data_IF_134902289988
#
_entry.id   IF_134902289988
#
_cell.length_a   1.000
_cell.length_b   1.000
_cell.length_c   1.000
_cell.angle_alpha   90.00
_cell.angle_beta   90.00
_cell.angle_gamma   90.00
#
_symmetry.space_group_name_H-M   'P 1'
#
loop_
_entity.id
_entity.type
_entity.pdbx_description
1 polymer ?
#
# COMPACT_ATOMS: atom_id res chain seq x y z
N UNK A 1 18.82 22.59 28.13
CA UNK A 1 18.06 21.54 28.46
C UNK A 1 19.03 20.28 29.73
N UNK A 2 19.91 20.26 29.60
CA UNK A 2 20.92 19.65 30.86
C UNK A 2 20.71 20.06 32.32
N UNK A 3 20.58 21.54 32.48
CA UNK A 3 20.20 22.20 33.73
C UNK A 3 18.63 21.82 34.29
N UNK A 4 18.12 21.61 33.06
CA UNK A 4 16.67 21.41 33.53
C UNK A 4 16.45 20.31 34.01
N UNK A 5 17.06 19.30 33.44
CA UNK A 5 17.27 17.61 34.02
C UNK A 5 17.66 17.24 35.15
N UNK A 6 18.77 18.13 35.07
CA UNK A 6 19.90 17.59 36.47
C UNK A 6 19.48 18.86 37.62
N UNK A 7 19.43 19.63 37.35
CA UNK A 7 19.52 20.72 38.30
C UNK A 7 17.73 21.31 38.76
N UNK A 8 17.00 21.01 38.03
CA UNK A 8 15.82 21.93 38.25
C UNK A 8 15.51 23.38 38.04
N UNK A 9 16.96 23.53 37.28
CA UNK A 9 16.98 25.45 37.12
C UNK A 9 16.86 25.81 36.05
N UNK A 10 16.50 27.28 35.38
CA UNK A 10 16.64 27.60 34.09
C UNK A 10 17.74 29.04 34.46
N UNK A 11 18.89 28.99 33.44
CA UNK A 11 19.23 30.52 33.36
C UNK A 11 18.84 31.53 32.78
N UNK A 12 17.77 32.83 32.91
CA UNK A 12 17.68 33.83 31.96
C UNK A 12 18.86 34.71 32.73
N UNK A 13 18.94 35.35 31.66
CA UNK A 13 20.29 36.61 31.49
C UNK A 13 21.51 36.37 32.65
N UNK A 14 21.46 35.18 33.34
CA UNK A 14 22.66 34.64 33.99
C UNK A 14 22.18 34.63 35.42
N UNK A 15 20.42 34.85 35.67
CA UNK A 15 20.21 34.69 36.81
C UNK A 15 19.35 32.95 36.93
N UNK A 16 19.83 32.15 37.81
CA UNK A 16 19.93 30.89 38.18
C UNK A 16 18.23 31.54 38.57
N UNK A 17 16.72 30.61 37.57
CA UNK A 17 15.24 30.93 38.66
C UNK A 17 15.20 29.22 38.74
N UNK A 18 15.24 28.77 40.18
CA UNK A 18 14.47 27.87 40.00
C UNK A 18 13.23 26.91 40.13
N UNK A 19 12.96 26.64 39.43
CA UNK A 19 11.58 26.07 38.84
C UNK A 19 10.69 25.01 39.84
N UNK A 20 10.08 25.25 40.63
CA UNK A 20 9.49 23.82 41.04
C UNK A 20 8.44 23.33 39.86
N UNK A 21 9.65 22.36 39.14
CA UNK A 21 8.80 21.77 38.36
C UNK A 21 8.18 20.12 38.37
N UNK A 22 6.96 19.69 38.73
CA UNK A 22 6.78 18.36 38.40
C UNK A 22 6.06 18.30 37.20
N UNK A 23 7.21 17.64 36.02
CA UNK A 23 7.03 17.83 35.07
C UNK A 23 7.74 16.17 34.32
N UNK A 24 6.94 15.64 33.05
CA UNK A 24 7.89 14.75 32.03
C UNK A 24 7.92 15.05 31.43
N UNK A 25 9.59 14.86 31.13
CA UNK A 25 10.42 15.52 29.86
C UNK A 25 10.07 14.03 29.11
N UNK A 26 9.80 14.25 27.64
CA UNK A 26 9.70 13.51 26.79
C UNK A 26 10.44 14.00 25.57
N UNK A 27 11.38 12.83 24.83
CA UNK A 27 12.34 14.02 23.86
C UNK A 27 11.94 12.61 22.78
N UNK A 28 12.01 12.73 21.53
CA UNK A 28 11.79 11.68 20.38
C UNK A 28 13.67 11.94 19.55
N UNK A 29 14.31 11.24 18.84
CA UNK A 29 15.61 10.75 18.21
C UNK A 29 15.57 9.65 16.86
N UNK A 30 16.27 10.58 15.95
CA UNK A 30 16.36 9.33 15.00
C UNK A 30 17.43 9.06 15.54
N UNK A 31 17.38 7.69 15.56
CA UNK A 31 19.25 7.09 15.33
C UNK A 31 20.23 7.25 14.00
N UNK A 32 19.16 7.26 13.02
CA UNK A 32 20.36 7.72 11.96
C UNK A 32 20.72 8.73 11.87
N UNK A 33 20.14 9.85 12.31
CA UNK A 33 21.31 11.32 12.51
C UNK A 33 22.22 10.88 13.13
N UNK A 34 23.00 10.14 12.73
CA UNK A 34 24.46 9.62 13.17
C UNK A 34 25.55 10.69 12.37
N UNK A 35 25.14 11.62 11.58
CA UNK A 35 26.34 12.60 10.72
C UNK A 35 27.01 13.22 12.35
N UNK A 36 27.95 13.82 11.73
CA UNK A 36 28.90 14.11 13.22
C UNK A 36 28.28 15.80 13.91
N UNK A 37 27.30 16.13 13.80
CA UNK A 37 26.92 17.02 14.10
C UNK A 37 25.49 16.52 14.83
N UNK A 38 24.95 15.26 14.82
CA UNK A 38 23.81 14.94 15.41
C UNK A 38 23.98 13.74 16.67
N UNK A 39 24.98 13.45 17.44
CA UNK A 39 25.40 12.64 18.47
C UNK A 39 24.51 13.67 19.28
N UNK A 40 23.52 12.66 19.91
CA UNK A 40 22.77 12.47 20.98
C UNK A 40 24.60 12.09 22.15
N UNK A 41 24.97 13.20 23.17
CA UNK A 41 25.49 13.25 23.82
C UNK A 41 25.56 12.36 25.48
N UNK A 42 25.88 11.80 25.29
CA UNK A 42 26.11 10.39 26.51
C UNK A 42 25.86 11.15 27.31
N UNK A 43 26.11 12.51 27.72
CA UNK A 43 25.46 13.15 29.25
C UNK A 43 24.11 13.65 28.92
N UNK A 44 23.25 13.86 28.15
CA UNK A 44 21.68 13.71 27.62
C UNK A 44 20.99 12.49 27.92
N UNK A 45 21.74 10.94 27.42
CA UNK A 45 21.21 9.83 27.43
C UNK A 45 21.20 9.47 28.72
N UNK A 46 22.18 9.61 29.74
CA UNK A 46 22.02 9.18 31.18
C UNK A 46 21.34 10.23 32.31
N UNK A 47 20.30 10.93 31.47
CA UNK A 47 19.81 11.50 32.51
C UNK A 47 18.00 11.37 32.11
N UNK A 48 17.77 10.93 31.10
CA UNK A 48 16.47 10.12 30.64
C UNK A 48 16.46 8.44 31.49
N UNK A 49 15.26 8.45 31.91
CA UNK A 49 14.87 7.61 32.94
C UNK A 49 14.64 6.07 32.05
N UNK A 50 14.18 6.56 31.33
CA UNK A 50 14.29 5.39 29.93
C UNK A 50 14.47 6.04 28.71
N UNK A 51 14.44 4.89 27.86
CA UNK A 51 14.49 4.99 26.43
C UNK A 51 13.54 3.60 26.04
N UNK A 52 12.78 4.02 24.98
CA UNK A 52 11.65 3.51 24.41
C UNK A 52 11.79 3.36 22.74
N UNK A 53 12.31 1.90 21.99
CA UNK A 53 12.73 1.91 21.32
C UNK A 53 11.34 1.67 20.12
N UNK A 54 10.94 2.51 19.04
CA UNK A 54 9.94 2.12 18.23
C UNK A 54 10.60 1.63 17.36
N UNK A 55 9.93 0.35 16.26
CA UNK A 55 10.20 -0.19 15.58
C UNK A 55 9.30 -0.38 13.97
N UNK A 56 9.09 -0.74 13.25
CA UNK A 56 8.14 -0.90 12.65
C UNK A 56 7.17 -1.95 12.37
N UNK A 57 6.23 -2.13 12.07
CA UNK A 57 4.92 -2.84 12.55
C UNK A 57 5.95 -4.35 11.99
N UNK A 58 5.58 -5.31 12.72
CA UNK A 58 5.82 -6.70 12.43
C UNK A 58 4.61 -7.11 11.28
N UNK A 59 3.63 -7.50 11.56
CA UNK A 59 2.69 -8.09 10.57
C UNK A 59 2.14 -6.87 9.31
N UNK A 60 0.61 -7.55 8.77
CA UNK A 60 0.28 -6.89 7.62
C UNK A 60 -0.61 -6.12 8.44
N UNK A 61 -1.37 -6.45 9.76
CA UNK A 61 -2.89 -6.17 9.98
C UNK A 61 -2.12 -4.49 10.59
N UNK A 62 -1.35 -4.89 11.67
CA UNK A 62 -1.23 -3.74 12.21
C UNK A 62 -0.69 -2.51 11.18
N UNK A 63 0.45 -2.52 10.10
CA UNK A 63 -0.06 -1.92 9.31
C UNK A 63 -0.80 -1.51 8.27
N UNK A 64 -2.14 -1.95 8.45
CA UNK A 64 -2.91 -1.50 7.97
C UNK A 64 -4.28 -1.01 8.45
N UNK A 65 -3.72 -1.28 9.63
CA UNK A 65 -4.67 -0.38 10.78
C UNK A 65 -4.12 1.00 11.02
N UNK A 66 -2.85 1.04 10.75
CA UNK A 66 -2.05 2.55 10.91
C UNK A 66 -2.23 3.37 9.61
N UNK A 67 -2.64 2.28 8.09
CA UNK A 67 -2.97 3.12 6.96
C UNK A 67 -4.25 3.59 7.23
N UNK A 68 -5.31 2.91 7.91
CA UNK A 68 -7.02 3.11 7.92
C UNK A 68 -6.44 4.49 9.20
N UNK A 69 -5.38 4.76 9.91
CA UNK A 69 -5.99 5.81 11.34
C UNK A 69 -4.92 7.03 10.74
N UNK A 70 -3.93 6.73 9.84
CA UNK A 70 -3.46 8.02 9.42
C UNK A 70 -3.07 8.92 7.97
N UNK A 71 -3.62 8.33 6.84
CA UNK A 71 -4.45 8.17 5.68
C UNK A 71 -5.16 9.27 5.60
N UNK A 72 -4.87 10.29 4.57
CA UNK A 72 -6.08 11.11 4.39
C UNK A 72 -6.45 11.04 2.97
N UNK A 73 -8.08 10.29 3.13
CA UNK A 73 -8.65 9.83 1.89
C UNK A 73 -9.74 10.48 1.75
N UNK A 74 -9.52 12.07 2.12
CA UNK A 74 -10.94 12.71 2.03
C UNK A 74 -11.07 13.35 0.17
N UNK A 75 -11.98 12.90 -0.28
CA UNK A 75 -12.60 13.20 -1.34
C UNK A 75 -13.85 14.06 -1.11
N UNK A 76 -14.07 14.49 -2.11
CA UNK A 76 -15.31 15.61 -2.85
C UNK A 76 -16.75 15.40 -2.09
N UNK A 77 -17.64 16.39 -1.70
CA UNK A 77 -18.78 15.22 -1.21
C UNK A 77 -19.89 14.98 -2.39
N UNK A 78 -20.02 14.62 -3.60
CA UNK A 78 -20.03 14.55 -4.09
C UNK A 78 -19.62 12.91 -5.00
N UNK A 79 -18.72 12.49 -4.22
CA UNK A 79 -18.05 11.79 -4.18
C UNK A 79 -18.13 10.26 -3.31
N UNK A 80 -18.51 9.18 -4.05
CA UNK A 80 -18.53 7.95 -2.74
C UNK A 80 -17.41 7.28 -2.66
N UNK A 81 -16.32 7.33 -1.66
CA UNK A 81 -15.56 6.43 -1.77
C UNK A 81 -15.25 5.34 -0.81
N UNK A 82 -15.52 4.33 -1.66
CA UNK A 82 -15.09 2.56 -0.68
C UNK A 82 -13.74 1.87 -1.37
N UNK A 83 -12.74 1.78 0.26
CA UNK A 83 -11.88 1.18 -0.51
C UNK A 83 -11.71 -0.06 -0.39
N UNK A 84 -11.56 -1.10 -0.93
CA UNK A 84 -11.90 -2.55 -0.57
C UNK A 84 -10.56 -2.98 0.47
N UNK A 85 -11.21 -3.64 1.19
CA UNK A 85 -9.84 -4.41 2.22
C UNK A 85 -8.19 -4.80 1.77
N UNK A 86 -8.46 -5.62 0.98
CA UNK A 86 -7.32 -6.59 0.11
C UNK A 86 -7.19 -5.23 -1.06
N UNK A 87 -7.35 -4.48 -0.98
CA UNK A 87 -6.65 -2.93 -1.51
C UNK A 87 -5.56 -2.49 -0.66
N UNK A 88 -6.31 -2.27 0.87
CA UNK A 88 -5.14 -1.69 1.74
C UNK A 88 -4.33 -2.36 2.04
N UNK A 89 -4.08 -4.02 2.14
CA UNK A 89 -3.43 -5.06 2.21
C UNK A 89 -2.92 -5.26 1.38
N UNK A 90 -2.72 -4.86 0.06
CA UNK A 90 -1.68 -5.22 -0.93
C UNK A 90 -1.03 -3.88 -0.56
N UNK A 91 -1.38 -3.09 -0.67
CA UNK A 91 -0.26 -1.51 -0.33
C UNK A 91 0.51 -1.46 0.90
N UNK A 92 0.10 -2.41 2.03
CA UNK A 92 0.74 -2.55 2.97
C UNK A 92 1.75 -3.64 3.26
N UNK A 93 1.29 -4.78 2.38
CA UNK A 93 1.83 -6.35 1.48
C UNK A 93 3.18 -5.37 0.74
N UNK A 94 2.75 -4.33 0.18
CA UNK A 94 4.14 -3.56 -0.74
C UNK A 94 5.22 -3.36 0.21
N UNK A 95 5.06 -2.78 1.26
CA UNK A 95 5.95 -1.82 2.21
C UNK A 95 6.78 -3.12 2.77
N UNK A 96 5.70 -4.02 3.33
CA UNK A 96 6.61 -5.27 3.93
C UNK A 96 7.50 -5.89 2.99
N UNK A 97 6.83 -6.18 1.26
CA UNK A 97 8.03 -6.73 0.98
C UNK A 97 9.20 -6.00 0.32
N UNK A 98 9.05 -4.48 0.29
CA UNK A 98 10.24 -3.47 0.14
C UNK A 98 11.28 -3.66 1.60
N UNK A 99 10.83 -3.93 2.50
CA UNK A 99 11.44 -4.15 3.94
C UNK A 99 12.54 -5.61 3.81
N UNK A 100 11.75 -6.11 3.44
CA UNK A 100 12.52 -7.38 2.77
C UNK A 100 13.24 -7.33 1.66
N UNK A 101 12.87 -7.32 0.44
CA UNK A 101 14.41 -6.73 -0.41
C UNK A 101 15.34 -6.23 -0.32
N UNK A 102 16.61 -7.39 -1.29
CA UNK A 102 17.57 -7.23 -1.61
C UNK A 102 18.16 -5.50 -2.14
N UNK A 103 16.93 -5.57 -2.50
CA UNK A 103 17.09 -3.81 -4.05
C UNK A 103 17.06 -2.73 -2.80
N UNK A 104 16.51 -2.65 -2.02
CA UNK A 104 16.09 -1.48 -1.07
C UNK A 104 17.27 -1.60 -0.10
N UNK A 105 17.79 -0.19 0.46
CA UNK A 105 18.63 -0.23 1.39
C UNK A 105 18.03 -0.29 2.89
N UNK A 106 18.75 -1.21 3.21
CA UNK A 106 18.11 -1.42 4.89
C UNK A 106 18.46 0.00 5.78
N UNK A 107 19.84 0.43 5.37
CA UNK A 107 20.57 1.75 6.26
C UNK A 107 19.27 2.88 5.94
N UNK A 108 18.66 3.19 4.85
CA UNK A 108 17.95 4.24 5.03
C UNK A 108 16.43 3.89 5.91
N UNK A 109 15.98 2.44 5.52
CA UNK A 109 15.04 2.06 6.07
C UNK A 109 13.67 1.77 4.97
N UNK A 110 12.62 1.67 5.75
CA UNK A 110 11.31 1.68 4.82
C UNK A 110 10.04 2.10 5.75
N UNK A 111 9.49 3.19 5.81
CA UNK A 111 8.89 3.76 6.70
C UNK A 111 7.30 3.54 6.51
N UNK A 112 6.78 3.40 7.55
CA UNK A 112 4.90 3.50 7.57
C UNK A 112 4.23 4.42 6.54
N UNK A 113 5.26 5.65 6.27
CA UNK A 113 4.88 6.76 5.64
C UNK A 113 4.78 6.53 4.13
N UNK A 114 5.49 5.39 3.69
CA UNK A 114 5.45 4.41 2.37
C UNK A 114 4.12 4.11 2.30
N UNK A 115 3.75 3.30 2.86
CA UNK A 115 2.39 2.55 3.18
C UNK A 115 1.17 4.02 3.18
N UNK A 116 1.04 4.80 3.75
CA UNK A 116 0.30 5.83 4.01
C UNK A 116 0.12 6.54 2.54
N UNK A 117 1.48 6.74 1.80
CA UNK A 117 1.02 7.43 0.93
C UNK A 117 1.18 6.62 -0.46
N UNK A 118 1.05 5.53 -0.61
CA UNK A 118 0.77 5.02 -1.29
C UNK A 118 -0.56 4.51 -1.44
N UNK A 119 -1.45 4.41 -0.50
CA UNK A 119 -2.97 4.39 -0.18
C UNK A 119 -3.34 5.79 -0.30
N UNK A 120 -2.57 6.73 -0.38
CA UNK A 120 -3.51 8.06 -0.72
C UNK A 120 -3.25 8.07 -2.43
N UNK A 121 -2.23 7.95 -2.94
CA UNK A 121 -1.95 7.83 -4.43
C UNK A 121 -2.75 6.92 -5.18
N UNK A 122 -2.83 5.41 -4.35
CA UNK A 122 -3.81 4.68 -5.13
C UNK A 122 -5.48 5.55 -5.02
N UNK A 123 -6.09 5.72 -3.68
CA UNK A 123 -7.41 6.60 -3.90
C UNK A 123 -7.35 7.39 -4.91
N UNK A 124 -6.10 8.55 -5.05
CA UNK A 124 -6.18 9.66 -5.76
C UNK A 124 -5.86 9.17 -7.14
N UNK A 125 -5.69 8.15 -7.51
CA UNK A 125 -5.65 7.53 -9.13
C UNK A 125 -6.99 7.13 -9.12
N UNK A 126 -7.57 6.61 -8.35
CA UNK A 126 -9.01 5.94 -8.42
C UNK A 126 -9.86 6.82 -8.80
N UNK A 127 -9.54 8.25 -8.23
CA UNK A 127 -10.87 9.40 -8.27
C UNK A 127 -10.39 9.78 -9.70
N UNK A 128 -9.08 10.10 -9.63
CA UNK A 128 -9.04 10.45 -11.35
C UNK A 128 -9.80 9.52 -12.53
N UNK A 129 -9.50 8.05 -12.09
CA UNK A 129 -10.50 7.52 -13.19
C UNK A 129 -11.86 7.25 -13.14
N UNK A 130 -12.66 7.40 -11.80
CA UNK A 130 -13.66 7.67 -11.80
C UNK A 130 -14.47 9.34 -12.56
N UNK A 131 -13.34 10.12 -12.23
CA UNK A 131 -14.13 11.69 -13.12
C UNK A 131 -13.90 11.36 -14.32
N UNK A 132 -12.77 11.03 -14.74
CA UNK A 132 -12.74 10.58 -16.18
C UNK A 132 -13.80 9.52 -17.08
N UNK A 133 -14.45 8.67 -16.27
CA UNK A 133 -15.45 8.08 -16.15
C UNK A 133 -16.96 8.67 -16.14
N UNK A 134 -16.82 9.67 -15.48
CA UNK A 134 -18.47 10.44 -15.01
C UNK A 134 -18.74 9.58 -13.76
N UNK A 135 -18.24 8.51 -13.04
CA UNK A 135 -18.77 8.19 -11.74
C UNK A 135 -18.66 8.98 -10.64
N UNK A 136 -19.91 8.79 -9.98
CA UNK A 136 -19.67 9.34 -8.67
C UNK A 136 -19.09 8.62 -7.63
N UNK A 137 -18.98 6.81 -8.09
CA UNK A 137 -18.27 5.96 -7.07
C UNK A 137 -17.10 5.95 -7.53
N UNK A 138 -16.42 5.73 -6.40
CA UNK A 138 -15.12 5.81 -6.43
C UNK A 138 -14.65 4.74 -5.75
N UNK A 139 -14.04 3.58 -6.21
CA UNK A 139 -13.48 1.80 -5.72
C UNK A 139 -11.80 1.62 -6.25
N UNK A 140 -10.52 1.82 -5.84
CA UNK A 140 -9.75 1.37 -6.43
C UNK A 140 -9.15 -0.06 -7.15
N UNK A 141 -8.82 -0.14 -7.95
CA UNK A 141 -9.25 -1.44 -8.31
C UNK A 141 -7.37 -1.46 -9.28
N UNK A 142 -7.10 -2.64 -9.60
CA UNK A 142 -5.33 -3.42 -9.77
C UNK A 142 -4.91 -2.39 -10.90
N UNK A 143 -5.69 -1.33 -11.39
CA UNK A 143 -5.04 -0.66 -12.65
C UNK A 143 -4.71 1.00 -11.86
N UNK A 144 -4.83 1.05 -10.83
CA UNK A 144 -4.92 2.25 -10.20
C UNK A 144 -3.39 1.69 -9.20
N UNK A 145 -2.98 0.54 -9.30
CA UNK A 145 -1.81 0.54 -8.93
C UNK A 145 -0.67 1.16 -9.65
N UNK A 146 -0.84 1.18 -10.56
CA UNK A 146 0.24 1.77 -11.96
C UNK A 146 0.90 3.59 -11.02
N UNK A 147 0.28 3.68 -10.36
CA UNK A 147 0.67 5.00 -9.70
C UNK A 147 1.12 4.72 -8.61
N UNK A 148 1.04 3.81 -7.73
CA UNK A 148 2.76 3.64 -7.15
C UNK A 148 3.74 3.70 -6.48
N UNK A 149 4.61 3.70 -8.38
CA UNK A 149 5.98 3.70 -8.32
C UNK A 149 6.32 5.48 -8.42
N UNK A 150 5.41 5.97 -8.58
CA UNK A 150 5.47 7.64 -8.24
C UNK A 150 5.48 7.96 -6.48
N UNK A 151 4.70 7.59 -5.91
CA UNK A 151 5.09 7.37 -4.25
C UNK A 151 5.80 7.27 -4.00
N UNK A 152 5.94 5.63 -4.13
CA UNK A 152 7.41 4.82 -3.69
C UNK A 152 8.62 5.22 -4.01
N UNK A 153 9.27 5.81 -5.14
CA UNK A 153 10.44 6.16 -5.61
C UNK A 153 10.85 7.29 -4.77
N UNK A 154 10.35 8.11 -4.33
CA UNK A 154 10.99 9.53 -3.70
C UNK A 154 11.04 8.87 -1.71
N UNK A 155 10.32 7.91 -1.44
CA UNK A 155 10.18 7.20 -0.19
C UNK A 155 11.67 6.25 0.15
N UNK A 156 11.87 5.48 -0.93
CA UNK A 156 12.88 4.47 -0.54
C UNK A 156 14.16 4.82 -1.27
N UNK A 157 15.65 4.20 -1.11
CA UNK A 157 16.78 4.31 -1.52
C UNK A 157 16.88 2.63 -2.26
N UNK A 158 16.46 2.99 -3.87
CA UNK A 158 17.39 1.37 -4.40
C UNK A 158 18.42 1.21 -5.08
N UNK A 159 19.23 -0.17 -4.09
CA UNK A 159 20.72 -0.62 -4.41
C UNK A 159 20.52 -1.14 -5.41
N UNK A 160 21.05 -0.20 -6.62
CA UNK A 160 20.64 -0.97 -7.94
C UNK A 160 22.24 -0.93 -8.69
N UNK A 161 22.92 -1.86 -8.84
CA UNK A 161 24.18 -1.62 -9.89
C UNK A 161 23.63 -1.27 -11.62
N UNK A 162 22.72 -1.11 -11.88
CA UNK A 162 22.31 -0.78 -13.19
C UNK A 162 21.49 0.42 -13.19
N UNK A 163 21.76 1.26 -14.03
CA UNK A 163 20.71 2.61 -13.31
C UNK A 163 19.66 2.34 -14.47
N UNK A 164 18.33 2.83 -14.37
CA UNK A 164 16.92 3.35 -14.64
C UNK A 164 16.47 1.92 -14.90
N UNK A 165 16.63 0.85 -13.47
CA UNK A 165 16.04 -0.28 -13.00
C UNK A 165 14.92 -0.25 -12.09
N UNK A 166 15.05 0.73 -11.29
CA UNK A 166 14.14 0.91 -10.51
C UNK A 166 12.67 1.21 -10.80
N UNK A 167 12.58 1.57 -11.69
CA UNK A 167 10.70 1.02 -12.19
C UNK A 167 10.48 -0.66 -12.23
N UNK A 168 11.43 -1.28 -12.86
CA UNK A 168 11.00 -2.57 -12.52
C UNK A 168 11.22 -3.31 -11.39
N UNK A 169 12.12 -2.84 -10.25
CA UNK A 169 12.03 -3.47 -8.97
C UNK A 169 11.21 -2.82 -8.42
N UNK A 170 10.15 -1.70 -8.30
CA UNK A 170 9.18 -1.49 -7.72
C UNK A 170 7.76 -1.84 -8.61
N UNK A 171 7.70 -2.26 -9.65
CA UNK A 171 6.35 -3.29 -10.11
C UNK A 171 6.25 -4.59 -10.55
N UNK A 172 7.81 -5.06 -9.91
CA UNK A 172 7.61 -6.50 -8.87
C UNK A 172 7.27 -6.68 -7.40
N UNK A 173 7.89 -5.83 -7.13
CA UNK A 173 7.39 -5.29 -5.55
C UNK A 173 5.96 -5.34 -5.21
N UNK A 174 4.98 -4.52 -6.51
CA UNK A 174 3.79 -4.56 -6.38
C UNK A 174 2.81 -5.87 -6.91
N UNK A 175 3.69 -6.21 -7.98
CA UNK A 175 3.02 -7.89 -8.49
C UNK A 175 3.23 -8.59 -7.33
N UNK A 176 4.77 -8.93 -6.54
CA UNK A 176 4.82 -9.36 -5.08
C UNK A 176 3.58 -9.80 -4.51
N UNK A 177 3.37 -8.54 -3.84
CA UNK A 177 1.92 -8.20 -3.13
C UNK A 177 0.75 -8.06 -3.67
N UNK A 178 0.31 -8.34 -4.76
CA UNK A 178 -0.82 -8.71 -5.28
C UNK A 178 -0.88 -10.02 -5.44
N UNK A 179 0.21 -10.57 -5.85
CA UNK A 179 -0.04 -12.28 -6.10
C UNK A 179 -0.18 -12.93 -4.57
N UNK A 180 0.27 -11.75 -3.67
CA UNK A 180 0.89 -12.77 -1.57
C UNK A 180 -0.76 -12.50 -1.70
N UNK A 181 -1.27 -11.38 -1.78
CA UNK A 181 -3.05 -11.34 -1.20
C UNK A 181 -3.93 -12.16 -1.99
N UNK A 182 -4.12 -12.00 -3.18
CA UNK A 182 -4.73 -12.92 -4.19
C UNK A 182 -4.33 -14.45 -3.52
N UNK A 183 -3.48 -14.80 -2.90
CA UNK A 183 -3.26 -16.47 -3.01
C UNK A 183 -3.78 -16.94 -1.35
N UNK A 184 -3.55 -15.38 -0.53
CA UNK A 184 -4.47 -15.48 0.78
C UNK A 184 -5.86 -15.64 0.93
N UNK A 185 -6.80 -14.58 0.11
CA UNK A 185 -7.81 -14.94 -0.38
C UNK A 185 -8.86 -15.45 -1.29
N UNK A 186 -8.33 -15.72 -2.31
CA UNK A 186 -8.58 -17.03 -3.33
C UNK A 186 -7.73 -18.19 -3.10
N UNK A 187 -9.41 -19.11 -2.72
CA UNK A 187 -9.29 -20.72 -2.59
C UNK A 187 -8.25 -21.04 -4.02
N UNK A 188 -7.51 -21.97 -3.73
CA UNK A 188 -7.24 -22.61 -5.65
C UNK A 188 -8.02 -22.97 -6.25
N UNK A 189 -9.38 -23.93 -5.38
CA UNK A 189 -10.47 -24.51 -5.95
C UNK A 189 -11.02 -23.87 -6.43
N UNK A 190 -11.16 -22.58 -6.39
CA UNK A 190 -12.46 -21.54 -6.53
C UNK A 190 -11.92 -21.43 -8.20
N UNK A 191 -10.78 -21.22 -8.43
CA UNK A 191 -10.63 -20.49 -9.74
C UNK A 191 -9.73 -21.51 -10.89
N UNK A 192 -10.28 -22.77 -10.87
CA UNK A 192 -9.84 -24.04 -11.99
C UNK A 192 -10.96 -23.38 -13.30
N UNK A 193 -12.04 -23.43 -12.64
CA UNK A 193 -13.00 -23.23 -13.79
C UNK A 193 -12.90 -21.70 -14.26
N UNK A 194 -12.57 -20.68 -13.79
CA UNK A 194 -11.88 -19.66 -14.48
C UNK A 194 -11.12 -19.96 -15.51
N UNK A 195 -9.48 -20.51 -15.10
CA UNK A 195 -8.59 -21.13 -16.41
C UNK A 195 -9.36 -21.67 -17.55
N UNK A 196 -10.25 -22.69 -17.11
CA UNK A 196 -10.63 -23.46 -18.11
C UNK A 196 -11.68 -22.84 -19.09
N UNK A 197 -12.51 -21.42 -18.81
CA UNK A 197 -12.97 -20.69 -19.65
C UNK A 197 -12.28 -19.97 -20.49
N UNK A 198 -10.82 -20.01 -19.95
CA UNK A 198 -9.66 -19.31 -20.88
C UNK A 198 -9.29 -20.06 -21.99
N UNK A 199 -9.52 -21.38 -21.96
CA UNK A 199 -9.06 -22.39 -23.04
C UNK A 199 -9.69 -22.29 -24.38
N UNK A 200 -11.12 -21.62 -24.31
CA UNK A 200 -11.77 -21.72 -25.41
C UNK A 200 -11.65 -20.14 -26.60
N UNK A 201 -10.13 -19.51 -26.31
CA UNK A 201 -9.76 -18.18 -26.73
C UNK A 201 -10.70 -17.33 -26.35
N UNK A 202 -11.16 -16.90 -25.55
CA UNK A 202 -11.73 -16.07 -24.41
C UNK A 202 -10.62 -15.08 -24.33
N UNK A 203 -10.42 -13.59 -24.77
CA UNK A 203 -9.95 -12.55 -24.46
C UNK A 203 -10.82 -11.60 -23.62
N UNK A 204 -9.89 -11.20 -22.22
CA UNK A 204 -10.93 -10.24 -21.60
C UNK A 204 -10.14 -9.28 -21.62
N UNK A 205 -10.48 -7.65 -22.09
CA UNK A 205 -9.72 -6.45 -21.48
C UNK A 205 -10.25 -5.83 -20.56
N UNK A 206 -8.86 -5.72 -19.82
CA UNK A 206 -9.19 -4.36 -18.58
C UNK A 206 -8.59 -3.53 -18.65
N UNK A 207 -8.91 -2.33 -18.17
CA UNK A 207 -7.79 -0.94 -17.89
C UNK A 207 -8.65 0.29 -17.51
N UNK A 208 -7.80 1.34 -17.08
CA UNK A 208 -8.71 2.91 -17.03
C UNK A 208 -10.00 2.86 -17.65
N UNK A 209 -10.13 2.96 -19.04
CA UNK A 209 -11.57 3.04 -19.80
C UNK A 209 -12.29 2.20 -19.71
N UNK A 210 -12.08 0.92 -19.23
CA UNK A 210 -13.33 -0.41 -18.55
C UNK A 210 -14.67 0.65 -17.52
N UNK A 211 -15.56 0.24 -18.26
CA UNK A 211 -16.67 0.63 -17.34
C UNK A 211 -17.03 -0.68 -15.92
N UNK A 212 -17.55 0.10 -14.51
CA UNK A 212 -17.84 -1.00 -14.05
C UNK A 212 -18.91 -1.93 -14.25
N UNK A 213 -19.88 -1.52 -14.95
CA UNK A 213 -20.57 -2.35 -15.66
C UNK A 213 -19.86 -3.18 -16.48
N UNK A 214 -18.79 -3.16 -17.41
CA UNK A 214 -18.55 -4.10 -18.04
C UNK A 214 -18.04 -5.66 -17.15
N UNK A 215 -17.85 -5.08 -15.99
CA UNK A 215 -17.23 -6.62 -15.21
C UNK A 215 -18.47 -7.13 -14.65
N UNK A 216 -19.46 -6.29 -14.35
CA UNK A 216 -20.60 -7.44 -14.27
C UNK A 216 -21.39 -8.46 -15.13
N UNK A 217 -21.16 -7.79 -16.31
CA UNK A 217 -21.31 -8.37 -17.97
C UNK A 217 -20.49 -9.64 -18.12
N UNK A 218 -18.52 -9.17 -17.23
CA UNK A 218 -18.21 -10.50 -17.62
C UNK A 218 -18.28 -11.67 -16.12
N UNK A 219 -18.88 -11.38 -15.51
CA UNK A 219 -19.22 -12.38 -14.25
C UNK A 219 -20.56 -13.36 -15.13
N UNK A 220 -21.50 -12.97 -15.53
CA UNK A 220 -22.50 -13.85 -16.52
C UNK A 220 -22.15 -13.90 -17.47
N UNK A 221 -20.83 -13.71 -18.34
CA UNK A 221 -20.15 -14.21 -19.10
C UNK A 221 -18.86 -15.44 -18.84
N UNK A 222 -18.58 -15.26 -18.07
CA UNK A 222 -17.51 -16.40 -16.84
C UNK A 222 -18.12 -16.62 -15.58
N UNK A 223 -19.12 -17.46 -15.46
CA UNK A 223 -19.63 -17.91 -13.97
C UNK A 223 -18.73 -18.26 -13.05
N UNK A 224 -17.90 -19.14 -14.00
CA UNK A 224 -16.26 -19.73 -12.98
C UNK A 224 -15.98 -18.46 -12.00
N UNK A 225 -16.10 -17.12 -12.10
CA UNK A 225 -15.35 -15.59 -11.49
C UNK A 225 -16.41 -15.35 -10.45
N UNK A 226 -17.71 -16.24 -10.79
CA UNK A 226 -18.21 -15.30 -9.56
C UNK A 226 -18.00 -16.19 -7.66
N UNK A 227 -17.13 -17.15 -7.80
CA UNK A 227 -16.87 -18.15 -6.45
C UNK A 227 -15.69 -17.31 -6.09
N UNK A 228 -14.44 -17.41 -6.85
CA UNK A 228 -13.34 -16.17 -6.63
C UNK A 228 -13.54 -14.73 -6.28
N UNK A 229 -14.13 -14.01 -6.84
CA UNK A 229 -14.66 -12.80 -6.73
C UNK A 229 -15.52 -12.46 -5.49
N UNK A 230 -16.59 -13.36 -4.94
CA UNK A 230 -17.25 -13.73 -3.91
C UNK A 230 -16.26 -13.79 -2.40
N UNK A 231 -15.13 -14.66 -2.65
CA UNK A 231 -14.46 -14.63 -1.77
C UNK A 231 -13.87 -13.65 -1.50
N UNK A 232 -13.68 -13.07 -2.45
CA UNK A 232 -13.02 -11.57 -2.27
C UNK A 232 -13.58 -10.44 -1.11
N UNK A 233 -15.03 -10.38 -1.33
CA UNK A 233 -15.49 -9.42 -1.13
C UNK A 233 -16.99 -9.80 -0.05
N UNK A 234 -16.27 -11.55 0.24
CA UNK A 234 -17.72 -11.94 1.50
C UNK A 234 -18.02 -10.95 3.10
N UNK A 235 -16.94 -10.16 3.36
CA UNK A 235 -16.61 -9.44 4.06
C UNK A 235 -16.43 -7.56 4.14
N UNK A 236 -17.67 -7.57 2.83
CA UNK A 236 -17.33 -6.62 2.37
C UNK A 236 -18.56 -5.27 2.19
N UNK A 237 -18.82 -3.89 2.77
CA UNK A 237 -19.52 -3.22 2.73
C UNK A 237 -20.45 -3.11 1.05
N UNK A 238 -21.17 -3.32 0.74
CA UNK A 238 -21.64 -3.04 -0.89
C UNK A 238 -21.04 -3.85 -1.50
N UNK A 239 -20.56 -5.21 -1.13
CA UNK A 239 -20.25 -6.42 -2.51
C UNK A 239 -20.91 -6.44 -3.91
N UNK A 240 -22.28 -6.30 -3.43
CA UNK A 240 -22.64 -6.33 -4.60
C UNK A 240 -22.96 -5.11 -6.06
N UNK A 241 -22.09 -3.90 -5.20
CA UNK A 241 -21.79 -2.63 -6.39
C UNK A 241 -21.22 -3.32 -7.79
N UNK A 242 -21.42 -2.68 -8.83
CA UNK A 242 -20.43 -2.78 -9.92
C UNK A 242 -18.82 -2.58 -9.86
N UNK A 243 -18.73 -1.42 -9.13
CA UNK A 243 -17.51 -0.97 -8.61
C UNK A 243 -16.18 -1.74 -8.07
N UNK A 244 -16.93 -2.30 -7.00
CA UNK A 244 -16.31 -3.79 -6.00
C UNK A 244 -15.84 -4.69 -6.75
N UNK A 245 -17.15 -4.97 -7.40
CA UNK A 245 -17.33 -6.58 -8.37
C UNK A 245 -15.86 -6.33 -9.18
N UNK A 246 -15.95 -5.00 -10.68
CA UNK A 246 -14.79 -4.25 -10.90
C UNK A 246 -13.46 -4.79 -10.02
N UNK A 247 -12.99 -4.39 -8.95
CA UNK A 247 -12.04 -4.60 -8.08
C UNK A 247 -11.85 -5.76 -8.11
N UNK A 248 -12.32 -6.41 -7.23
CA UNK A 248 -12.28 -7.71 -7.37
C UNK A 248 -12.13 -8.84 -8.56
N UNK A 249 -13.15 -7.94 -9.52
CA UNK A 249 -12.41 -9.30 -11.10
C UNK A 249 -10.89 -9.33 -11.12
N UNK A 250 -10.84 -7.64 -11.50
CA UNK A 250 -9.01 -7.15 -11.63
C UNK A 250 -8.04 -8.19 -10.78
N UNK A 251 -8.27 -8.06 -9.79
CA UNK A 251 -7.75 -9.03 -8.70
C UNK A 251 -7.40 -10.08 -8.87
N UNK A 252 -8.94 -11.03 -9.42
CA UNK A 252 -8.58 -12.27 -9.91
C UNK A 252 -7.80 -12.49 -11.35
N UNK A 253 -8.29 -11.70 -12.12
CA UNK A 253 -7.70 -11.82 -13.30
C UNK A 253 -5.93 -11.53 -12.78
N UNK A 254 -5.53 -10.75 -12.36
CA UNK A 254 -4.11 -10.27 -12.48
C UNK A 254 -3.54 -11.14 -11.79
N UNK A 255 -4.23 -11.61 -10.16
CA UNK A 255 -3.41 -12.94 -9.57
C UNK A 255 -3.15 -14.47 -10.05
N UNK A 256 -4.42 -14.64 -11.28
CA UNK A 256 -3.93 -15.40 -12.33
C UNK A 256 -3.04 -15.32 -12.78
N UNK A 257 -2.84 -14.16 -13.71
CA UNK A 257 -1.78 -13.86 -14.44
C UNK A 257 -0.60 -14.13 -13.79
N UNK A 258 -0.40 -13.94 -12.31
CA UNK A 258 1.33 -13.83 -11.60
C UNK A 258 1.18 -15.33 -10.96
N UNK A 259 0.37 -15.72 -11.13
CA UNK A 259 0.24 -17.59 -10.89
C UNK A 259 0.63 -18.12 -11.97
N UNK A 260 1.02 -17.57 -13.23
CA UNK A 260 1.01 -17.79 -14.57
C UNK A 260 -0.16 -18.94 -15.13
N UNK A 261 -1.14 -18.78 -14.62
CA UNK A 261 -2.12 -19.55 -15.05
C UNK A 261 -2.76 -18.67 -16.47
N UNK A 262 -3.21 -17.48 -16.45
CA UNK A 262 -3.25 -16.85 -17.58
C UNK A 262 -2.03 -15.87 -18.07
N UNK A 263 -2.10 -15.29 -19.48
CA UNK A 263 -1.09 -14.64 -20.26
C UNK A 263 -1.68 -13.54 -20.56
N UNK A 264 -1.02 -12.38 -19.90
CA UNK A 264 -1.42 -11.00 -19.75
C UNK A 264 -0.53 -10.33 -20.91
N UNK A 265 -1.29 -9.44 -21.79
CA UNK A 265 -0.39 -8.46 -23.05
C UNK A 265 -1.03 -6.73 -22.53
N UNK A 266 -0.30 -6.26 -21.59
CA UNK A 266 -0.55 -4.65 -21.52
C UNK A 266 0.15 -3.91 -22.40
N UNK A 267 -0.55 -2.68 -22.69
CA UNK A 267 0.03 -1.71 -23.35
C UNK A 267 -1.26 -0.49 -23.32
N UNK A 268 -0.50 1.11 -22.59
CA UNK A 268 -0.99 1.87 -22.60
C UNK A 268 -2.21 1.94 -22.01
N UNK A 269 -2.30 1.72 -20.43
CA UNK A 269 -3.32 1.41 -19.56
C UNK A 269 -4.43 0.79 -19.50
N UNK A 270 -4.33 -0.15 -20.75
CA UNK A 270 -4.94 -1.50 -21.18
C UNK A 270 -4.16 -3.00 -21.06
N UNK A 271 -5.00 -3.70 -20.33
CA UNK A 271 -4.38 -4.84 -20.19
C UNK A 271 -5.42 -5.83 -21.39
N UNK A 272 -4.98 -7.04 -21.64
CA UNK A 272 -5.64 -8.46 -22.22
C UNK A 272 -5.29 -9.82 -21.60
N UNK A 273 -6.47 -10.09 -21.17
CA UNK A 273 -6.16 -11.56 -20.43
C UNK A 273 -6.30 -12.44 -21.35
N UNK A 274 -5.78 -13.56 -21.82
CA UNK A 274 -6.01 -15.12 -22.64
C UNK A 274 -5.37 -16.37 -22.17
N UNK A 275 -6.00 -17.47 -22.69
CA UNK A 275 -5.65 -18.70 -21.86
C UNK A 275 -4.07 -18.52 -22.42
N UNK A 276 -3.75 -19.55 -21.88
CA UNK A 276 -2.21 -20.26 -21.98
C UNK A 276 -2.02 -21.15 -22.99
N UNK A 277 -1.84 -21.42 -24.34
CA UNK A 277 -2.23 -22.41 -25.43
C UNK A 277 -0.78 -23.22 -24.92
#
# INVERSE_FOLDING_TARGET
>A
LLNVLEERDVQIRGHKVRLPLDVILVASANPEDYTNRGRLITPLKDRFGSQIRTHYPLDIDTEVAIIEQEADLSVSADLDLTVPAFMTEIVATVTHAARASQHISQRSGVSVRLSIANEEILVANAVRRSLRSGSSRVVPRIVDLEALPASTSGKVEIETLEEGRDGEILASLVSQAVLAVFKDHVPPDTHRGVVDAFEEDLVVDIGEDVTDDAYVRLLKQIPALEAPVHALLIDEEDAESPAMIASACELVLEGLHLAKRLNKDAAAGRAQFRGRG
#
